data_IF_044080995691
#
_entry.id   IF_044080995691
#
_cell.length_a   1.000
_cell.length_b   1.000
_cell.length_c   1.000
_cell.angle_alpha   90.00
_cell.angle_beta   90.00
_cell.angle_gamma   90.00
#
_symmetry.space_group_name_H-M   'P 1'
#
loop_
_entity.id
_entity.type
_entity.pdbx_description
1 polymer ?
#
# COMPACT_ATOMS: atom_id res chain seq x y z
N UNK A 1 -13.35 -33.58 -14.31
CA UNK A 1 -12.85 -32.65 -14.75
C UNK A 1 -13.29 -31.06 -14.42
N UNK A 2 -14.95 -30.81 -13.67
CA UNK A 2 -15.33 -29.81 -13.05
C UNK A 2 -14.49 -29.04 -11.73
N UNK A 3 -13.65 -29.96 -11.54
CA UNK A 3 -12.47 -29.94 -10.30
C UNK A 3 -11.31 -29.23 -10.46
N UNK A 4 -10.85 -28.76 -11.67
CA UNK A 4 -9.43 -28.92 -11.97
C UNK A 4 -9.58 -26.72 -12.26
N UNK A 5 -10.46 -26.50 -12.54
CA UNK A 5 -10.50 -24.65 -12.77
C UNK A 5 -10.41 -24.21 -11.30
N UNK A 6 -11.70 -24.77 -10.14
CA UNK A 6 -11.11 -24.26 -9.12
C UNK A 6 -10.07 -24.69 -7.83
N UNK A 7 -9.65 -25.93 -8.50
CA UNK A 7 -8.12 -26.00 -7.44
C UNK A 7 -6.76 -25.21 -7.78
N UNK A 8 -7.04 -24.84 -9.71
CA UNK A 8 -5.91 -23.80 -9.68
C UNK A 8 -6.45 -22.33 -9.81
N UNK A 9 -7.58 -22.05 -9.66
CA UNK A 9 -8.05 -20.92 -9.25
C UNK A 9 -7.50 -20.84 -7.23
N UNK A 10 -7.45 -21.54 -6.37
CA UNK A 10 -7.22 -21.44 -5.17
C UNK A 10 -5.51 -21.47 -4.70
N UNK A 11 -5.20 -22.50 -5.72
CA UNK A 11 -3.69 -22.62 -5.97
C UNK A 11 -2.94 -20.79 -6.20
N UNK A 12 -3.94 -20.36 -7.12
CA UNK A 12 -3.02 -18.78 -8.00
C UNK A 12 -3.39 -17.82 -6.49
N UNK A 13 -4.61 -17.94 -5.56
CA UNK A 13 -4.88 -17.18 -4.59
C UNK A 13 -3.56 -17.10 -3.50
N UNK A 14 -3.21 -17.80 -3.30
CA UNK A 14 -2.40 -18.69 -1.94
C UNK A 14 -0.75 -18.30 -2.78
N UNK A 15 -0.74 -18.04 -3.65
CA UNK A 15 0.79 -17.84 -4.59
C UNK A 15 0.99 -16.09 -4.40
N UNK A 16 -0.08 -15.36 -4.49
CA UNK A 16 -0.01 -13.91 -4.09
C UNK A 16 -0.28 -14.09 -2.61
N UNK A 17 -1.11 -14.47 -1.67
CA UNK A 17 -1.50 -13.86 -0.36
C UNK A 17 0.07 -14.76 0.67
N UNK A 18 0.35 -15.79 0.41
CA UNK A 18 1.19 -16.39 1.39
C UNK A 18 2.79 -15.62 1.09
N UNK A 19 3.15 -14.88 -0.26
CA UNK A 19 4.06 -13.88 0.27
C UNK A 19 4.26 -12.77 0.30
N UNK A 20 2.67 -12.11 0.35
CA UNK A 20 2.45 -11.03 0.67
C UNK A 20 2.18 -11.25 2.36
N UNK A 21 1.40 -11.92 3.03
CA UNK A 21 1.81 -12.18 4.58
C UNK A 21 3.16 -12.32 4.69
N UNK A 22 4.07 -13.20 4.17
CA UNK A 22 5.80 -13.10 4.27
C UNK A 22 6.67 -11.58 4.50
N UNK A 23 5.87 -10.68 3.26
CA UNK A 23 6.01 -9.56 3.16
C UNK A 23 5.71 -8.35 4.23
N UNK A 24 4.72 -8.74 4.33
CA UNK A 24 4.27 -7.74 5.80
C UNK A 24 4.88 -8.19 7.29
N UNK A 25 5.49 -9.63 7.62
CA UNK A 25 5.81 -9.76 8.52
C UNK A 25 7.43 -9.72 8.54
N UNK A 26 7.66 -9.19 7.20
CA UNK A 26 9.47 -8.85 7.20
C UNK A 26 9.65 -7.04 7.32
N UNK A 27 8.50 -6.82 6.79
CA UNK A 27 8.01 -5.44 7.23
C UNK A 27 8.53 -4.63 8.51
N UNK A 28 7.93 -5.95 9.20
CA UNK A 28 7.73 -5.53 10.93
C UNK A 28 9.28 -5.44 11.42
N UNK A 29 10.05 -6.27 10.99
CA UNK A 29 11.21 -6.49 11.61
C UNK A 29 11.71 -5.60 10.73
N UNK A 30 11.94 -5.27 9.71
CA UNK A 30 12.69 -4.12 8.71
C UNK A 30 12.21 -2.72 9.36
N UNK A 31 10.93 -2.46 9.88
CA UNK A 31 10.81 -0.95 10.81
C UNK A 31 11.80 -0.99 12.27
N UNK A 32 11.73 -2.12 12.97
CA UNK A 32 12.57 -2.09 13.81
C UNK A 32 13.64 -1.93 13.87
N UNK A 33 14.63 -2.43 12.74
CA UNK A 33 15.75 -2.60 12.83
C UNK A 33 16.24 -1.06 12.09
N UNK A 34 15.18 -0.91 10.72
CA UNK A 34 15.88 0.61 10.57
C UNK A 34 15.76 1.78 11.65
N UNK A 35 14.60 1.73 12.20
CA UNK A 35 14.82 2.86 13.43
C UNK A 35 15.78 2.67 14.82
N UNK A 36 15.89 1.22 14.89
CA UNK A 36 16.88 1.15 15.99
C UNK A 36 18.02 1.58 14.98
N UNK A 37 18.54 0.99 14.06
CA UNK A 37 19.95 2.07 13.53
C UNK A 37 19.89 3.32 13.07
N UNK A 38 18.62 4.16 12.59
CA UNK A 38 18.44 5.76 13.17
C UNK A 38 18.95 6.25 14.52
N UNK A 39 18.47 5.68 15.43
CA UNK A 39 18.72 6.05 17.14
C UNK A 39 19.48 5.08 17.44
N UNK A 40 20.83 4.89 16.54
CA UNK A 40 21.88 4.59 17.02
C UNK A 40 21.93 3.26 18.68
N UNK A 41 21.25 2.35 18.09
CA UNK A 41 21.09 1.10 19.16
C UNK A 41 20.63 -0.47 17.91
N UNK A 42 20.86 -1.17 18.97
CA UNK A 42 20.68 -2.53 18.45
C UNK A 42 19.14 -2.68 18.53
N UNK A 43 18.60 -3.23 17.09
CA UNK A 43 17.32 -4.25 17.00
C UNK A 43 17.15 -5.24 17.46
N UNK A 44 16.08 -5.99 17.14
CA UNK A 44 15.86 -7.11 17.74
C UNK A 44 16.95 -8.25 16.42
N UNK A 45 17.69 -8.91 17.45
CA UNK A 45 18.89 -9.43 16.99
C UNK A 45 19.14 -10.93 18.09
N UNK A 46 18.07 -11.33 18.65
CA UNK A 46 18.43 -12.70 19.60
C UNK A 46 17.73 -14.14 18.89
N UNK A 47 16.58 -13.59 17.77
CA UNK A 47 15.74 -14.98 17.71
C UNK A 47 15.89 -15.33 16.28
N UNK A 48 16.63 -15.89 16.29
CA UNK A 48 17.01 -16.61 15.06
C UNK A 48 18.40 -15.93 14.09
N UNK A 49 18.93 -16.12 13.07
CA UNK A 49 20.00 -15.22 12.48
C UNK A 49 19.53 -13.81 12.47
N UNK A 50 20.88 -12.56 13.04
CA UNK A 50 20.11 -11.15 13.08
C UNK A 50 18.80 -11.10 13.28
N UNK A 51 17.75 -11.33 14.08
CA UNK A 51 16.38 -11.48 14.33
C UNK A 51 15.79 -11.68 13.27
N UNK A 52 15.64 -12.08 12.80
CA UNK A 52 14.96 -12.52 11.50
C UNK A 52 13.64 -13.13 11.45
N UNK A 53 13.75 -13.97 12.68
CA UNK A 53 12.56 -14.90 13.22
C UNK A 53 11.69 -14.30 14.01
N UNK A 54 12.11 -12.92 14.66
CA UNK A 54 11.26 -11.99 15.75
C UNK A 54 9.60 -11.93 15.45
N UNK A 55 9.03 -11.88 14.22
CA UNK A 55 8.00 -11.37 13.82
C UNK A 55 7.14 -13.02 13.94
N UNK A 56 7.74 -14.06 13.36
CA UNK A 56 6.82 -15.14 13.93
C UNK A 56 7.23 -16.13 15.70
N UNK A 57 7.88 -15.42 16.18
CA UNK A 57 8.14 -15.88 17.75
C UNK A 57 6.93 -14.42 17.97
N UNK A 58 6.76 -13.29 17.77
CA UNK A 58 5.77 -12.55 17.96
C UNK A 58 4.23 -12.91 18.07
N UNK A 59 4.20 -13.51 16.37
CA UNK A 59 2.86 -13.68 16.16
C UNK A 59 2.61 -14.82 16.50
N UNK A 60 3.84 -16.39 16.90
CA UNK A 60 3.37 -17.20 18.07
C UNK A 60 2.89 -17.29 19.50
N UNK A 61 3.45 -16.19 20.03
CA UNK A 61 3.29 -15.53 21.52
C UNK A 61 1.77 -15.17 21.30
N UNK A 62 1.19 -14.29 20.43
CA UNK A 62 0.44 -13.91 20.54
C UNK A 62 -0.83 -14.81 20.36
N UNK A 63 -0.45 -16.08 19.46
CA UNK A 63 -1.67 -17.03 18.90
C UNK A 63 -1.79 -17.84 20.49
N UNK A 64 -0.72 -18.11 20.68
CA UNK A 64 -0.90 -18.85 22.68
C UNK A 64 -1.30 -18.28 23.49
N UNK A 65 -1.75 -16.86 23.36
CA UNK A 65 -1.65 -16.15 24.52
C UNK A 65 -3.56 -16.45 24.63
N UNK A 66 -4.11 -16.30 26.10
CA UNK A 66 -5.56 -16.39 26.26
C UNK A 66 -6.14 -15.33 25.60
N UNK A 67 -6.92 -14.72 25.09
CA UNK A 67 -8.11 -14.39 24.70
C UNK A 67 -8.80 -13.60 25.62
N UNK A 68 -9.44 -12.11 26.13
CA UNK A 68 -10.03 -11.67 26.58
C UNK A 68 -11.30 -10.63 26.26
N UNK A 69 -12.40 -11.11 26.10
CA UNK A 69 -13.90 -10.47 26.14
C UNK A 69 -14.24 -9.41 26.85
N UNK A 70 -14.52 -8.31 26.80
CA UNK A 70 -14.82 -7.52 27.75
C UNK A 70 -16.62 -8.27 27.98
N UNK A 71 -17.51 -7.45 28.81
CA UNK A 71 -18.61 -8.64 29.65
C UNK A 71 -19.74 -7.85 28.92
N UNK A 72 -19.41 -6.84 29.16
CA UNK A 72 -20.77 -6.05 28.23
C UNK A 72 -20.46 -5.53 26.73
N UNK A 73 -19.06 -6.14 26.25
CA UNK A 73 -19.42 -6.21 24.86
C UNK A 73 -20.30 -7.16 23.16
N UNK A 74 -20.74 -6.25 22.96
CA UNK A 74 -21.30 -7.62 21.68
C UNK A 74 -20.21 -8.28 20.85
N UNK A 75 -20.12 -9.38 21.12
CA UNK A 75 -19.08 -10.42 21.04
C UNK A 75 -19.35 -10.79 19.69
N UNK A 76 -20.26 -10.48 19.18
CA UNK A 76 -20.13 -11.01 17.62
C UNK A 76 -19.66 -9.99 16.63
N UNK A 77 -20.16 -8.88 16.62
CA UNK A 77 -19.57 -7.34 16.14
C UNK A 77 -18.23 -7.22 17.13
N UNK A 78 -17.14 -7.75 17.81
CA UNK A 78 -16.08 -7.16 18.60
C UNK A 78 -15.31 -8.32 17.55
N UNK A 79 -15.68 -9.66 17.03
CA UNK A 79 -14.66 -10.68 16.59
C UNK A 79 -14.98 -10.04 15.30
N UNK A 80 -16.21 -9.42 14.54
CA UNK A 80 -15.74 -9.26 13.18
C UNK A 80 -15.48 -7.94 12.87
N UNK A 81 -15.14 -7.34 13.59
CA UNK A 81 -14.60 -5.96 13.33
C UNK A 81 -12.69 -6.09 13.02
N UNK A 82 -12.11 -7.17 13.22
CA UNK A 82 -11.01 -7.15 13.07
C UNK A 82 -10.82 -8.01 11.92
N UNK A 83 -11.41 -9.19 11.87
CA UNK A 83 -11.68 -10.01 10.27
C UNK A 83 -12.15 -8.73 9.29
N UNK A 84 -12.91 -8.19 9.55
CA UNK A 84 -13.09 -7.18 8.01
C UNK A 84 -12.56 -6.69 7.82
N UNK A 85 -11.49 -5.63 8.89
CA UNK A 85 -10.55 -4.79 8.01
C UNK A 85 -9.58 -6.09 7.71
N UNK A 86 -9.23 -7.19 7.86
CA UNK A 86 -7.73 -8.24 7.59
C UNK A 86 -8.53 -8.26 6.08
N UNK A 87 -9.96 -8.67 5.63
CA UNK A 87 -10.13 -9.49 4.50
C UNK A 87 -9.75 -8.21 3.35
N UNK A 88 -10.31 -6.93 3.77
CA UNK A 88 -9.87 -5.84 3.10
C UNK A 88 -9.15 -5.53 2.73
N UNK A 89 -8.23 -5.45 3.62
CA UNK A 89 -6.56 -5.04 3.54
C UNK A 89 -6.03 -6.34 2.46
N UNK A 90 -6.01 -7.36 2.38
CA UNK A 90 -5.91 -8.45 1.04
C UNK A 90 -6.44 -8.35 0.06
N UNK A 91 -7.70 -8.13 0.43
CA UNK A 91 -8.78 -8.11 -1.18
C UNK A 91 -8.02 -6.97 -2.48
N UNK A 92 -7.47 -6.08 -1.48
CA UNK A 92 -6.97 -4.78 -2.30
C UNK A 92 -5.42 -5.86 -3.39
N UNK A 93 -4.56 -6.46 -2.81
CA UNK A 93 -3.83 -7.35 -3.81
C UNK A 93 -3.95 -7.55 -4.99
N UNK A 94 -5.57 -8.06 -5.12
CA UNK A 94 -6.43 -8.79 -6.22
C UNK A 94 -6.17 -8.24 -7.36
N UNK A 95 -5.51 -6.94 -7.40
CA UNK A 95 -5.89 -6.27 -8.90
C UNK A 95 -4.40 -5.77 -9.23
N UNK A 96 -3.14 -6.17 -8.33
CA UNK A 96 -1.88 -5.46 -8.18
C UNK A 96 -1.48 -6.19 -9.43
N UNK A 97 -0.97 -5.59 -10.57
CA UNK A 97 0.19 -6.38 -11.28
C UNK A 97 1.42 -6.62 -10.59
N UNK A 98 1.49 -7.70 -11.10
CA UNK A 98 3.49 -7.91 -10.33
C UNK A 98 4.09 -7.91 -11.39
N UNK A 99 3.82 -8.07 -12.67
CA UNK A 99 4.36 -8.14 -14.08
C UNK A 99 3.00 -8.21 -15.33
N UNK A 100 3.79 -8.39 -16.68
CA UNK A 100 3.16 -7.99 -17.56
C UNK A 100 2.23 -9.32 -17.69
N UNK A 101 0.83 -9.46 -17.77
CA UNK A 101 -0.19 -10.61 -17.40
C UNK A 101 0.22 -11.44 -16.65
N UNK A 102 0.75 -11.06 -15.10
CA UNK A 102 1.06 -11.42 -14.04
C UNK A 102 -0.43 -10.86 -13.07
N UNK A 103 -1.69 -10.71 -13.14
CA UNK A 103 -2.40 -10.11 -12.17
C UNK A 103 -3.45 -11.40 -12.08
N UNK A 104 -4.19 -11.30 -10.81
CA UNK A 104 -5.48 -12.10 -10.40
C UNK A 104 -6.63 -11.77 -11.05
N UNK A 105 -6.90 -10.55 -11.08
CA UNK A 105 -7.50 -10.42 -11.34
C UNK A 105 -7.42 -9.22 -12.53
N UNK A 106 -7.29 -8.75 -13.60
CA UNK A 106 -7.59 -7.64 -14.53
C UNK A 106 -8.41 -7.18 -14.60
N UNK A 107 -8.82 -6.13 -13.60
CA UNK A 107 -10.32 -5.44 -13.92
C UNK A 107 -9.75 -4.00 -14.81
N UNK A 108 -11.31 -3.65 -15.83
CA UNK A 108 -11.23 -2.92 -16.57
C UNK A 108 -11.30 -1.47 -15.46
N UNK A 109 -11.92 -1.59 -14.86
CA UNK A 109 -12.16 -0.51 -13.34
C UNK A 109 -11.09 -0.80 -11.94
N UNK A 110 -9.93 -1.60 -12.27
CA UNK A 110 -9.15 -1.58 -11.43
C UNK A 110 -9.15 -0.88 -10.05
N UNK A 111 -8.81 0.44 -10.53
CA UNK A 111 -8.36 1.39 -9.41
C UNK A 111 -9.73 1.94 -8.60
N UNK A 112 -11.21 1.46 -8.72
CA UNK A 112 -12.32 2.23 -8.51
C UNK A 112 -12.48 0.61 -7.56
N UNK A 113 -12.00 -0.03 -8.13
CA UNK A 113 -11.91 -1.77 -7.00
C UNK A 113 -11.09 -1.42 -5.90
N UNK A 114 -9.94 -1.14 -5.72
CA UNK A 114 -9.18 -0.78 -4.91
C UNK A 114 -9.62 0.35 -4.02
N UNK A 115 -10.40 1.92 -4.09
CA UNK A 115 -10.93 2.59 -3.41
C UNK A 115 -12.08 2.13 -2.95
N UNK A 116 -13.01 0.97 -3.61
CA UNK A 116 -14.23 0.71 -2.70
C UNK A 116 -13.85 -0.42 -1.57
N UNK A 117 -12.59 -0.98 -2.04
CA UNK A 117 -12.27 -2.07 -0.77
C UNK A 117 -11.44 -1.56 0.89
N UNK A 118 -11.01 -0.35 0.10
CA UNK A 118 -10.24 0.43 1.46
C UNK A 118 -11.60 1.48 2.03
N UNK A 119 -12.45 1.69 1.33
CA UNK A 119 -13.45 2.22 1.95
C UNK A 119 -14.10 1.57 3.03
N UNK A 120 -14.48 0.55 2.76
CA UNK A 120 -15.30 -0.90 3.04
C UNK A 120 -14.04 -1.49 4.50
N UNK A 121 -12.72 -1.51 4.19
CA UNK A 121 -12.06 -1.64 5.68
C UNK A 121 -12.09 -0.58 6.69
N UNK A 122 -12.54 0.71 6.47
CA UNK A 122 -13.04 1.53 7.67
C UNK A 122 -14.02 0.90 8.46
N UNK A 123 -14.77 0.36 8.24
CA UNK A 123 -15.79 -0.28 8.84
C UNK A 123 -15.57 -1.29 9.68
N UNK A 124 -14.65 -2.04 9.56
CA UNK A 124 -14.11 -2.79 10.91
C UNK A 124 -13.80 -2.27 11.82
N UNK A 125 -12.90 -0.84 11.59
CA UNK A 125 -12.45 0.14 12.33
C UNK A 125 -13.74 0.23 13.61
N UNK A 126 -14.24 0.88 12.94
CA UNK A 126 -16.11 1.85 13.51
C UNK A 126 -16.43 0.46 14.39
N UNK A 127 -16.71 -1.04 13.52
CA UNK A 127 -17.66 -1.82 14.19
C UNK A 127 -16.80 -2.22 15.78
N UNK A 128 -15.20 -1.95 15.53
CA UNK A 128 -14.37 -2.66 16.55
C UNK A 128 -14.80 -1.86 17.98
N UNK A 129 -14.46 -0.55 17.92
CA UNK A 129 -14.37 0.73 18.41
C UNK A 129 -15.82 0.81 19.28
N UNK A 130 -16.96 0.40 18.36
CA UNK A 130 -18.43 0.46 19.18
C UNK A 130 -18.91 -0.94 19.87
N UNK A 131 -18.37 -1.95 19.24
CA UNK A 131 -18.97 -3.43 20.24
C UNK A 131 -17.69 -3.56 21.22
N UNK A 132 -17.03 -2.76 21.42
CA UNK A 132 -15.84 -2.91 22.65
C UNK A 132 -16.59 -2.25 23.93
N UNK A 133 -17.73 -1.27 24.00
CA UNK A 133 -18.28 -0.48 24.88
C UNK A 133 -17.62 -0.07 25.63
N UNK A 134 -16.55 0.52 25.57
CA UNK A 134 -15.56 1.23 26.11
C UNK A 134 -15.45 2.47 25.45
N UNK A 135 -15.26 3.33 26.28
CA UNK A 135 -15.31 4.76 26.21
C UNK A 135 -13.95 5.26 25.35
N UNK A 136 -13.28 5.02 25.70
CA UNK A 136 -11.83 5.56 24.79
C UNK A 136 -11.80 4.52 23.30
N UNK A 137 -12.04 3.81 23.37
CA UNK A 137 -12.44 2.71 22.05
C UNK A 137 -13.27 3.33 21.46
N UNK A 138 -14.55 3.98 21.63
CA UNK A 138 -15.52 4.62 20.73
C UNK A 138 -15.09 5.83 20.81
N UNK A 139 -14.27 6.50 21.37
CA UNK A 139 -13.70 8.15 20.87
C UNK A 139 -12.17 7.43 20.07
N UNK A 140 -11.70 6.90 19.81
CA UNK A 140 -10.64 6.13 19.50
C UNK A 140 -10.86 5.91 17.95
N UNK A 141 -12.09 5.10 17.44
CA UNK A 141 -12.44 4.90 16.29
C UNK A 141 -13.14 5.54 15.48
N UNK A 142 -13.79 6.58 16.19
CA UNK A 142 -14.69 7.26 15.86
C UNK A 142 -13.21 8.96 14.92
N UNK A 143 -12.32 8.86 15.61
CA UNK A 143 -11.17 9.78 15.02
C UNK A 143 -10.21 9.18 14.15
N UNK A 144 -10.32 7.98 14.25
CA UNK A 144 -9.49 7.02 13.25
C UNK A 144 -10.46 7.16 11.88
N UNK A 145 -11.81 6.76 11.64
CA UNK A 145 -13.01 7.07 10.79
C UNK A 145 -12.70 8.17 9.81
N UNK A 146 -12.92 9.20 10.82
CA UNK A 146 -12.84 10.74 10.45
C UNK A 146 -11.90 11.29 9.48
N UNK A 147 -10.92 10.75 9.78
CA UNK A 147 -9.62 10.86 9.33
C UNK A 147 -9.42 9.61 7.98
N UNK A 148 -9.43 8.42 8.01
CA UNK A 148 -9.29 8.33 6.76
C UNK A 148 -10.34 8.31 5.97
N UNK A 149 -11.70 8.51 6.10
CA UNK A 149 -12.56 9.08 5.43
C UNK A 149 -12.38 10.84 4.76
N UNK A 150 -11.42 11.25 5.47
CA UNK A 150 -11.28 12.85 4.88
C UNK A 150 -10.40 12.53 3.82
N UNK A 151 -9.32 11.13 4.44
CA UNK A 151 -8.22 11.75 3.83
C UNK A 151 -8.08 10.69 2.40
N UNK A 152 -9.16 9.18 2.40
CA UNK A 152 -9.56 8.80 1.24
C UNK A 152 -9.90 9.90 0.07
N UNK A 153 -10.63 10.99 0.61
CA UNK A 153 -11.15 12.01 -0.53
C UNK A 153 -10.03 12.74 -1.38
N UNK A 154 -8.74 12.83 -0.61
CA UNK A 154 -7.26 13.40 -0.89
C UNK A 154 -7.07 12.66 -2.11
N UNK A 155 -6.95 11.33 -2.14
CA UNK A 155 -6.33 10.12 -2.62
C UNK A 155 -6.69 10.02 -3.68
N UNK A 156 -8.19 9.67 -3.42
CA UNK A 156 -8.99 9.47 -4.70
C UNK A 156 -8.96 11.07 -5.50
N UNK A 157 -9.39 12.10 -5.05
CA UNK A 157 -9.16 12.99 -6.17
C UNK A 157 -7.47 13.30 -6.87
N UNK A 158 -6.37 13.06 -5.97
CA UNK A 158 -4.87 12.49 -6.23
C UNK A 158 -4.44 11.62 -7.32
N UNK A 159 -5.44 10.51 -7.58
CA UNK A 159 -5.53 9.29 -8.45
C UNK A 159 -6.38 9.78 -9.62
N UNK A 160 -7.71 10.72 -9.66
CA UNK A 160 -8.07 10.52 -10.58
C UNK A 160 -7.23 11.78 -11.45
N UNK A 161 -6.78 12.37 -11.24
CA UNK A 161 -5.33 13.00 -12.21
C UNK A 161 -4.35 12.31 -12.62
N UNK A 162 -3.68 11.44 -12.15
CA UNK A 162 -3.22 10.57 -12.74
C UNK A 162 -4.09 9.58 -13.88
N UNK A 163 -5.84 9.34 -13.90
CA UNK A 163 -6.15 8.65 -14.83
C UNK A 163 -6.56 9.23 -15.86
N UNK A 164 -6.65 11.25 -15.65
CA UNK A 164 -6.81 12.17 -16.49
C UNK A 164 -5.81 12.21 -17.36
N UNK A 165 -4.57 11.76 -16.90
CA UNK A 165 -3.39 11.66 -18.34
C UNK A 165 -3.28 10.21 -18.77
N UNK A 166 -3.88 9.03 -18.21
CA UNK A 166 -3.86 8.08 -18.65
C UNK A 166 -4.89 7.42 -19.66
N UNK A 167 -6.19 8.14 -19.43
CA UNK A 167 -7.30 7.92 -19.89
C UNK A 167 -8.26 6.38 -19.60
N UNK A 168 -7.67 5.74 -18.74
CA UNK A 168 -8.13 4.62 -18.31
C UNK A 168 -7.77 3.85 -16.79
N UNK A 169 -9.01 3.79 -16.16
CA UNK A 169 -8.94 3.14 -14.68
C UNK A 169 -8.31 1.64 -14.37
N UNK A 170 -7.73 0.98 -15.36
CA UNK A 170 -6.86 -0.12 -15.04
C UNK A 170 -5.37 0.10 -15.04
N UNK A 171 -5.03 -0.74 -13.97
CA UNK A 171 -3.61 -0.73 -13.41
C UNK A 171 -2.64 -1.20 -14.48
N UNK A 172 -2.37 -2.08 -15.02
CA UNK A 172 -1.61 -2.50 -16.09
C UNK A 172 -1.75 -1.60 -17.69
N UNK A 173 -2.81 -0.61 -17.92
CA UNK A 173 -2.59 0.37 -19.00
C UNK A 173 -2.27 1.15 -18.23
N UNK A 174 -2.34 2.03 -16.86
CA UNK A 174 -1.29 3.10 -16.46
C UNK A 174 -0.18 2.64 -16.07
N UNK A 175 0.24 1.75 -16.43
CA UNK A 175 1.71 1.24 -16.01
C UNK A 175 2.18 1.68 -17.36
N UNK A 176 1.12 0.85 -18.38
CA UNK A 176 2.31 0.80 -19.54
C UNK A 176 2.27 2.07 -20.35
N UNK A 177 1.90 2.94 -19.65
CA UNK A 177 1.59 4.81 -20.46
C UNK A 177 2.54 5.54 -19.55
N UNK A 178 3.06 4.77 -18.89
CA UNK A 178 4.42 5.52 -18.09
C UNK A 178 5.70 4.80 -18.67
N UNK A 179 5.76 3.84 -20.04
CA UNK A 179 6.93 3.62 -20.63
C UNK A 179 7.51 4.58 -20.67
N UNK A 180 7.23 5.68 -21.55
CA UNK A 180 8.58 6.86 -22.03
C UNK A 180 8.66 8.13 -20.61
N UNK A 181 8.12 8.37 -19.82
CA UNK A 181 8.09 9.06 -18.75
C UNK A 181 7.08 8.71 -17.55
N UNK A 182 7.96 8.88 -16.35
CA UNK A 182 7.39 8.59 -14.88
C UNK A 182 6.62 9.59 -14.35
N UNK A 183 5.21 9.23 -14.13
CA UNK A 183 4.30 10.37 -13.88
C UNK A 183 4.81 11.11 -12.72
N UNK A 184 5.66 10.77 -11.90
CA UNK A 184 6.51 11.82 -10.92
C UNK A 184 7.07 12.99 -11.30
N UNK A 185 7.37 12.68 -12.90
CA UNK A 185 7.82 14.01 -13.05
C UNK A 185 7.23 15.03 -13.38
N UNK A 186 6.07 15.05 -14.15
CA UNK A 186 4.91 15.87 -14.58
C UNK A 186 3.61 16.18 -13.22
N UNK A 187 3.63 15.37 -12.14
CA UNK A 187 2.55 15.55 -11.40
C UNK A 187 3.60 15.38 -10.06
N UNK A 188 4.75 16.16 -10.16
CA UNK A 188 5.69 15.81 -8.66
C UNK A 188 4.70 16.36 -7.39
N UNK A 189 4.41 17.43 -7.50
CA UNK A 189 3.15 17.93 -6.07
C UNK A 189 2.34 17.48 -5.91
N UNK A 190 1.83 16.79 -6.77
CA UNK A 190 0.51 15.55 -6.56
C UNK A 190 1.53 13.86 -5.57
N UNK A 191 2.23 14.01 -6.04
CA UNK A 191 3.17 12.69 -5.84
C UNK A 191 3.42 13.02 -4.50
N UNK A 192 3.42 14.13 -3.85
CA UNK A 192 3.98 14.43 -2.45
C UNK A 192 2.42 14.38 -1.61
N UNK A 193 1.70 14.85 -2.18
CA UNK A 193 0.29 15.18 -1.41
C UNK A 193 -0.38 13.68 -1.59
N UNK A 194 -0.22 13.12 -2.48
CA UNK A 194 -0.64 11.74 -2.20
C UNK A 194 -0.03 10.66 -1.46
N UNK A 195 1.38 10.85 -1.67
CA UNK A 195 2.44 10.34 -0.03
C UNK A 195 2.03 10.47 1.15
N UNK A 196 1.29 11.72 1.56
CA UNK A 196 1.35 12.92 2.44
C UNK A 196 -0.09 11.76 3.04
N UNK A 197 -1.83 11.77 2.30
CA UNK A 197 -2.30 11.01 2.26
C UNK A 197 -2.16 9.76 2.87
N UNK A 198 -1.72 8.83 1.77
CA UNK A 198 -0.93 7.55 1.83
C UNK A 198 -1.05 7.12 3.44
N UNK A 199 0.28 8.41 4.09
CA UNK A 199 0.70 8.09 5.66
C UNK A 199 -0.54 8.40 6.57
N UNK A 200 -1.46 8.93 6.30
CA UNK A 200 -2.60 9.46 6.98
C UNK A 200 -3.56 8.19 6.99
N UNK A 201 -3.87 7.75 5.70
CA UNK A 201 -4.75 6.59 5.26
C UNK A 201 -4.14 5.14 6.47
N UNK A 202 -3.09 5.01 6.25
CA UNK A 202 -2.34 3.75 6.98
C UNK A 202 -2.53 3.63 8.28
N UNK A 203 -2.60 5.14 8.89
CA UNK A 203 -3.08 5.70 10.38
C UNK A 203 -1.49 5.36 11.12
N UNK A 204 -0.35 5.86 10.42
CA UNK A 204 1.22 6.06 11.07
C UNK A 204 1.98 7.22 11.22
N UNK A 205 2.39 7.00 11.90
CA UNK A 205 2.95 8.45 12.33
C UNK A 205 3.68 9.37 11.69
N UNK A 206 4.03 10.22 11.12
CA UNK A 206 3.00 11.54 12.87
C UNK A 206 1.72 11.68 12.59
N UNK A 207 0.96 11.16 11.87
CA UNK A 207 -0.44 10.90 11.76
C UNK A 207 -1.79 10.12 12.90
N UNK A 208 -0.39 9.49 13.64
CA UNK A 208 -1.08 7.77 14.58
C UNK A 208 -1.74 8.21 15.36
N UNK A 209 -3.02 9.11 15.12
CA UNK A 209 -4.45 9.47 16.33
C UNK A 209 -5.28 8.03 16.93
N UNK A 210 -5.01 7.22 15.99
CA UNK A 210 -6.07 6.22 16.17
C UNK A 210 -5.16 5.33 17.54
N UNK A 211 -3.59 5.03 17.68
CA UNK A 211 -2.96 4.83 18.84
C UNK A 211 -2.27 6.13 19.47
N UNK A 212 -2.53 6.71 19.65
CA UNK A 212 -1.76 8.26 20.39
C UNK A 212 -2.27 7.51 22.05
N UNK A 213 -1.14 6.91 22.72
CA UNK A 213 -1.11 6.63 23.86
C UNK A 213 -1.24 7.91 24.74
N UNK A 214 -0.94 8.57 24.42
CA UNK A 214 -0.45 9.69 25.43
C UNK A 214 -2.32 10.46 25.49
N UNK A 215 -3.40 9.90 24.90
CA UNK A 215 -4.29 10.86 24.52
C UNK A 215 -6.08 9.52 24.82
N UNK A 216 -5.65 8.51 24.30
CA UNK A 216 -6.47 7.38 23.85
C UNK A 216 -5.89 5.93 24.30
N UNK A 217 -4.64 6.13 25.35
CA UNK A 217 -4.48 5.13 26.02
C UNK A 217 -3.51 3.77 24.49
N UNK A 218 -4.60 3.13 24.02
CA UNK A 218 -4.56 2.49 22.33
C UNK A 218 -6.01 2.42 21.28
N UNK A 219 -6.59 3.58 21.40
CA UNK A 219 -7.52 4.50 21.13
C UNK A 219 -8.87 2.45 20.95
N UNK A 220 -9.23 2.27 19.44
CA UNK A 220 -9.53 1.54 19.18
C UNK A 220 -9.60 -0.28 19.48
N UNK A 221 -8.13 -0.30 19.77
CA UNK A 221 -7.56 -1.26 20.39
C UNK A 221 -7.43 -2.00 21.52
N UNK A 222 -7.49 -1.04 22.52
CA UNK A 222 -7.50 -1.13 23.82
C UNK A 222 -8.23 -2.38 24.39
N UNK A 223 -9.21 -2.78 24.33
CA UNK A 223 -9.62 -4.09 24.50
C UNK A 223 -9.60 -5.56 23.87
N UNK A 224 -8.83 -4.85 22.85
CA UNK A 224 -8.75 -6.21 22.22
C UNK A 224 -7.34 -6.70 22.06
N UNK A 225 -7.13 -8.40 21.95
CA UNK A 225 -6.37 -8.78 23.04
C UNK A 225 -5.70 -10.30 22.33
N UNK A 226 -4.90 -10.93 22.12
CA UNK A 226 -4.20 -12.25 21.80
C UNK A 226 -4.35 -11.99 19.95
N UNK A 227 -5.08 -13.12 19.95
CA UNK A 227 -5.17 -13.31 17.72
C UNK A 227 -6.49 -12.36 17.17
N UNK A 228 -6.73 -11.52 17.97
CA UNK A 228 -7.99 -10.33 17.03
C UNK A 228 -6.93 -9.38 17.85
N UNK A 229 -6.01 -8.60 17.93
CA UNK A 229 -4.88 -7.88 18.11
C UNK A 229 -4.09 -8.00 16.69
N UNK A 230 -3.78 -9.05 16.61
CA UNK A 230 -2.87 -9.97 15.39
C UNK A 230 -3.36 -9.91 14.08
N UNK A 231 -4.58 -9.89 13.92
CA UNK A 231 -5.61 -9.22 12.72
C UNK A 231 -5.40 -8.16 12.29
N UNK A 232 -5.42 -7.26 13.47
CA UNK A 232 -5.39 -5.60 13.14
C UNK A 232 -3.99 -5.29 13.05
N UNK A 233 -3.11 -5.79 13.35
CA UNK A 233 -1.91 -5.24 12.99
C UNK A 233 -1.23 -5.86 11.64
N UNK A 234 -1.52 -6.77 11.45
CA UNK A 234 -1.71 -7.57 9.89
C UNK A 234 -2.13 -6.60 8.79
N UNK A 235 -3.14 -6.39 9.28
CA UNK A 235 -4.33 -5.76 7.94
C UNK A 235 -3.48 -4.14 8.00
N UNK A 236 -2.70 -3.85 9.08
CA UNK A 236 -2.42 -2.27 8.52
C UNK A 236 -1.02 -2.31 8.21
N UNK A 237 -0.21 -3.30 8.41
CA UNK A 237 1.17 -3.53 7.43
C UNK A 237 0.81 -4.07 6.19
N UNK A 238 -0.29 -4.66 6.21
CA UNK A 238 -0.70 -5.19 4.58
C UNK A 238 -1.48 -3.52 3.85
N UNK A 239 -2.00 -3.13 4.50
CA UNK A 239 -2.40 -1.73 3.71
C UNK A 239 -1.19 -0.64 4.12
N UNK A 240 -0.11 -1.17 4.28
CA UNK A 240 1.60 0.01 4.10
C UNK A 240 1.50 -0.20 2.51
N UNK A 241 1.89 -1.82 2.79
CA UNK A 241 2.52 -2.69 1.54
C UNK A 241 1.82 -2.34 0.16
N UNK A 242 0.23 -2.47 0.38
CA UNK A 242 -0.24 -2.42 -0.59
C UNK A 242 -0.28 -0.65 -1.11
N UNK A 243 -0.53 0.10 -0.77
CA UNK A 243 -0.23 1.85 -0.79
C UNK A 243 1.00 2.27 -1.31
N UNK A 244 1.93 1.11 -0.59
CA UNK A 244 3.40 1.70 -1.34
C UNK A 244 3.80 0.67 -2.60
N UNK A 245 2.93 0.65 -2.48
CA UNK A 245 3.15 -0.48 -4.24
C UNK A 245 2.15 0.33 -5.16
N UNK A 246 0.76 0.64 -4.64
CA UNK A 246 0.20 1.30 -5.24
C UNK A 246 0.60 3.01 -5.91
N UNK A 247 1.55 3.39 -4.98
CA UNK A 247 2.34 4.32 -5.23
C UNK A 247 3.58 4.32 -6.14
N UNK A 248 3.89 3.09 -6.14
CA UNK A 248 4.94 2.75 -7.33
C UNK A 248 4.21 2.38 -8.75
N UNK A 249 3.14 1.89 -8.80
CA UNK A 249 2.51 1.63 -10.10
C UNK A 249 1.87 2.99 -10.39
N UNK A 250 1.18 4.16 -9.69
CA UNK A 250 0.58 5.40 -10.22
C UNK A 250 1.93 6.46 -10.70
N UNK A 251 2.89 6.46 -9.94
CA UNK A 251 3.77 7.40 -9.87
C UNK A 251 5.00 6.94 -10.70
N UNK A 252 5.96 5.72 -10.10
CA UNK A 252 7.07 5.27 -10.38
C UNK A 252 7.04 3.89 -11.32
N UNK A 253 5.88 3.99 -12.67
CA UNK A 253 5.92 3.32 -13.81
C UNK A 253 6.05 1.66 -13.68
N UNK A 254 5.18 1.77 -12.11
CA UNK A 254 5.37 0.29 -11.71
C UNK A 254 6.55 -1.25 -11.65
N UNK A 255 6.18 -2.12 -12.70
CA UNK A 255 6.92 -3.15 -12.98
C UNK A 255 8.05 -2.74 -13.78
N UNK A 256 7.77 -1.89 -14.61
CA UNK A 256 8.65 -1.29 -15.86
C UNK A 256 10.62 -0.85 -15.23
N UNK A 257 11.15 -1.68 -15.89
CA UNK A 257 12.89 -1.28 -15.55
C UNK A 257 13.18 -0.38 -16.50
N UNK A 258 12.56 -0.02 -17.78
CA UNK A 258 13.31 0.33 -18.46
C UNK A 258 13.90 1.56 -18.66
N UNK A 259 12.95 2.56 -17.80
CA UNK A 259 13.22 4.13 -17.34
C UNK A 259 14.60 3.99 -16.33
N UNK A 260 14.55 3.35 -15.30
CA UNK A 260 15.58 2.91 -14.10
C UNK A 260 16.23 3.32 -14.66
N UNK A 261 17.24 2.98 -15.86
CA UNK A 261 18.52 3.96 -16.03
C UNK A 261 19.10 4.82 -16.39
N UNK A 262 18.12 6.11 -16.72
CA UNK A 262 18.18 6.84 -17.64
C UNK A 262 19.25 8.16 -16.33
N UNK A 263 19.19 7.41 -14.81
CA UNK A 263 20.09 7.93 -14.14
C UNK A 263 21.58 7.22 -13.80
N UNK A 264 21.25 6.16 -13.39
CA UNK A 264 22.24 5.67 -12.94
C UNK A 264 23.25 4.31 -14.63
N UNK A 265 22.47 4.13 -15.24
CA UNK A 265 23.05 3.53 -16.49
C UNK A 265 23.95 4.16 -17.39
N UNK A 266 23.60 5.82 -17.31
CA UNK A 266 24.43 6.67 -18.53
C UNK A 266 25.90 6.74 -17.59
N UNK A 267 25.93 6.49 -16.41
CA UNK A 267 26.98 6.35 -15.39
C UNK A 267 27.97 5.20 -15.54
N UNK A 268 27.13 4.50 -16.06
CA UNK A 268 27.75 3.04 -16.15
C UNK A 268 27.64 2.77 -18.06
N UNK A 269 27.91 3.51 -18.59
CA UNK A 269 27.97 3.32 -19.98
C UNK A 269 28.37 2.42 -20.83
N UNK A 270 28.47 1.07 -20.28
CA UNK A 270 29.19 0.51 -20.78
C UNK A 270 28.65 -1.03 -21.08
N UNK A 271 27.00 -1.17 -20.78
CA UNK A 271 26.58 -2.54 -20.64
C UNK A 271 25.02 -2.28 -21.52
N UNK A 272 25.39 -2.16 -22.87
CA UNK A 272 23.72 -2.19 -23.74
C UNK A 272 23.13 -3.56 -23.13
N UNK A 273 22.30 -3.49 -22.24
CA UNK A 273 21.70 -4.66 -21.92
C UNK A 273 20.65 -5.50 -22.74
N UNK A 274 20.09 -4.29 -23.59
CA UNK A 274 19.66 -4.24 -24.62
C UNK A 274 20.21 -5.78 -25.84
N UNK A 275 21.67 -5.35 -26.09
CA UNK A 275 22.62 -5.94 -26.75
C UNK A 275 22.68 -7.42 -26.27
N UNK A 276 22.51 -7.59 -25.05
CA UNK A 276 22.93 -8.65 -24.66
C UNK A 276 22.29 -9.44 -24.36
N UNK A 277 20.38 -9.26 -24.40
CA UNK A 277 19.42 -9.82 -24.21
C UNK A 277 18.56 -9.84 -25.89
N UNK A 278 19.06 -8.91 -26.89
CA UNK A 278 18.66 -9.78 -28.09
C UNK A 278 19.85 -10.74 -28.66
N UNK A 279 21.37 -10.87 -27.90
CA UNK A 279 22.39 -11.96 -28.13
C UNK A 279 21.83 -13.47 -27.61
N UNK A 280 21.18 -13.14 -26.25
CA UNK A 280 20.42 -14.54 -25.65
C UNK A 280 19.36 -14.68 -25.98
N UNK A 281 18.93 -13.77 -27.03
CA UNK A 281 17.30 -14.40 -27.92
C UNK A 281 17.92 -15.07 -28.72
N UNK A 282 18.80 -15.12 -29.75
CA UNK A 282 19.46 -15.70 -31.52
C UNK A 282 19.49 -16.80 -30.37
N UNK A 283 20.18 -17.35 -29.11
CA UNK A 283 20.06 -18.88 -28.67
C UNK A 283 19.29 -19.53 -28.51
N UNK A 284 17.88 -19.84 -29.15
CA UNK A 284 17.15 -21.08 -28.90
C UNK A 284 16.73 -21.44 -27.56
N UNK A 285 16.88 -20.02 -26.58
CA UNK A 285 16.61 -20.29 -24.87
C UNK A 285 15.57 -19.22 -24.91
N UNK A 286 13.95 -19.60 -25.70
CA UNK A 286 13.13 -18.96 -25.21
C UNK A 286 11.88 -18.86 -24.09
N UNK A 287 12.03 -20.17 -23.54
CA UNK A 287 11.51 -20.40 -21.94
C UNK A 287 12.05 -19.56 -21.00
N UNK A 288 13.90 -19.36 -20.97
CA UNK A 288 14.63 -19.18 -20.09
C UNK A 288 14.48 -17.66 -20.25
N UNK A 289 14.39 -17.36 -21.57
CA UNK A 289 14.17 -15.58 -21.73
C UNK A 289 12.89 -14.93 -21.42
N UNK A 290 12.12 -15.52 -21.31
CA UNK A 290 11.05 -15.26 -21.04
C UNK A 290 10.27 -15.17 -18.93
N UNK A 291 11.16 -16.16 -18.64
CA UNK A 291 11.20 -16.58 -17.01
C UNK A 291 11.89 -15.25 -16.49
N UNK A 292 13.63 -15.33 -17.39
CA UNK A 292 13.80 -13.64 -16.62
C UNK A 292 13.33 -12.36 -16.85
N UNK A 293 13.00 -12.00 -17.70
CA UNK A 293 12.30 -11.26 -18.07
C UNK A 293 10.95 -10.72 -17.07
N UNK A 294 10.22 -12.05 -16.80
CA UNK A 294 9.40 -11.76 -15.58
C UNK A 294 9.58 -11.29 -14.22
N UNK A 295 10.93 -12.09 -13.93
CA UNK A 295 11.70 -12.19 -12.67
C UNK A 295 12.38 -10.36 -12.63
N UNK A 296 12.95 -9.79 -13.68
CA UNK A 296 13.35 -8.69 -13.63
C UNK A 296 12.25 -7.47 -13.79
N UNK A 297 11.12 -7.83 -13.65
CA UNK A 297 9.74 -6.87 -13.89
C UNK A 297 9.27 -6.89 -12.26
N UNK A 298 9.57 -8.38 -11.88
CA UNK A 298 9.10 -8.77 -10.43
C UNK A 298 10.32 -7.63 -9.34
N UNK A 299 11.48 -8.14 -9.64
CA UNK A 299 12.34 -7.29 -8.68
C UNK A 299 12.44 -5.58 -8.91
N UNK A 300 12.10 -5.36 -10.15
CA UNK A 300 11.99 -3.79 -10.34
C UNK A 300 10.62 -3.08 -9.60
N UNK A 301 9.81 -3.91 -9.22
CA UNK A 301 8.56 -3.97 -8.81
C UNK A 301 8.82 -3.53 -7.17
N UNK A 302 9.56 -4.93 -6.47
CA UNK A 302 10.11 -5.45 -5.62
C UNK A 302 11.63 -3.90 -4.92
N UNK A 303 11.76 -3.40 -5.84
CA UNK A 303 12.86 -2.87 -5.29
C UNK A 303 12.39 -1.47 -5.28
N UNK A 304 11.74 -0.84 -5.94
CA UNK A 304 10.78 0.74 -6.23
C UNK A 304 10.00 0.78 -5.14
N UNK A 305 9.01 -0.63 -4.26
CA UNK A 305 8.06 -0.12 -2.96
C UNK A 305 8.94 -0.46 -1.84
N UNK A 306 10.21 -1.17 -2.12
CA UNK A 306 11.16 -1.39 -0.84
C UNK A 306 11.25 0.02 -0.70
N UNK A 307 11.89 0.94 -1.71
CA UNK A 307 12.01 2.64 -1.10
C UNK A 307 11.29 3.44 -0.99
N UNK A 308 9.79 2.72 -1.36
CA UNK A 308 9.04 3.63 -0.83
C UNK A 308 8.35 3.12 1.04
N UNK A 309 8.60 1.90 1.02
CA UNK A 309 8.05 1.23 2.75
C UNK A 309 9.42 1.77 3.26
N UNK A 310 10.69 2.49 2.75
CA UNK A 310 11.85 2.77 3.53
C UNK A 310 11.30 4.04 3.81
N UNK A 311 10.66 5.11 3.09
CA UNK A 311 10.77 6.19 3.28
C UNK A 311 9.20 6.64 4.35
N UNK A 312 8.40 5.71 4.55
CA UNK A 312 7.60 5.80 5.26
C UNK A 312 7.91 5.61 6.50
N UNK A 313 9.21 4.35 6.92
CA UNK A 313 9.90 4.38 8.27
C UNK A 313 10.59 5.19 8.83
N UNK A 314 11.33 6.28 7.01
CA UNK A 314 11.79 6.97 7.30
C UNK A 314 11.16 8.10 8.22
N UNK A 315 9.78 8.66 7.58
CA UNK A 315 9.02 9.56 7.97
C UNK A 315 8.65 9.29 9.32
N UNK A 316 8.04 8.19 10.11
CA UNK A 316 8.11 7.52 11.29
C UNK A 316 8.80 8.16 12.09
N UNK A 317 10.05 8.05 11.99
CA UNK A 317 11.56 8.37 12.86
C UNK A 317 11.82 9.59 12.88
N UNK A 318 11.24 10.78 11.74
CA UNK A 318 11.96 12.39 11.69
C UNK A 318 10.86 13.02 12.19
N UNK A 319 9.20 12.64 12.13
CA UNK A 319 8.66 14.03 12.25
C UNK A 319 7.74 13.29 13.87
N UNK A 320 7.49 14.71 14.56
CA UNK A 320 6.94 14.58 15.78
C UNK A 320 5.66 14.39 15.29
N UNK A 321 4.62 13.70 15.75
CA UNK A 321 2.81 13.85 16.06
C UNK A 321 1.94 14.70 16.17
N UNK A 322 1.42 15.36 14.97
CA UNK A 322 0.63 16.05 14.56
C UNK A 322 -0.81 15.88 15.78
N UNK A 323 -1.54 16.85 15.95
CA UNK A 323 -2.96 16.64 16.80
C UNK A 323 -3.97 16.71 15.70
N UNK A 324 -5.02 16.02 16.31
CA UNK A 324 -6.07 15.97 15.36
C UNK A 324 -6.66 16.82 14.93
N UNK A 325 -6.77 17.81 15.85
CA UNK A 325 -7.40 19.22 14.66
C UNK A 325 -6.60 19.55 13.62
N UNK A 326 -5.16 20.14 14.06
CA UNK A 326 -3.97 20.42 12.96
C UNK A 326 -4.48 19.13 12.16
N UNK A 327 -4.61 18.05 11.78
CA UNK A 327 -4.37 17.17 10.71
C UNK A 327 -6.20 17.29 10.16
N UNK A 328 -6.77 17.27 10.95
CA UNK A 328 -7.88 17.71 10.19
C UNK A 328 -8.59 19.35 9.08
N UNK A 329 -7.85 19.94 9.58
CA UNK A 329 -7.49 21.35 8.93
C UNK A 329 -6.80 21.37 8.18
N UNK A 330 -5.66 20.71 7.90
CA UNK A 330 -4.23 20.76 7.16
C UNK A 330 -5.36 19.63 5.65
N UNK A 331 -5.96 18.74 5.96
CA UNK A 331 -6.84 18.20 5.41
C UNK A 331 -7.59 19.24 3.88
N UNK A 332 -8.71 19.63 4.72
CA UNK A 332 -9.77 20.55 4.20
C UNK A 332 -8.95 21.81 3.92
N UNK A 333 -8.12 22.36 4.89
CA UNK A 333 -8.18 24.04 3.99
C UNK A 333 -6.93 23.71 3.16
N UNK A 334 -5.99 23.25 3.36
CA UNK A 334 -4.48 22.78 1.95
C UNK A 334 -4.42 22.15 1.75
N UNK A 335 -4.17 20.72 1.87
CA UNK A 335 -4.39 19.49 0.62
C UNK A 335 -5.55 19.42 -0.24
N UNK A 336 -7.01 19.39 0.03
CA UNK A 336 -8.25 19.55 -0.52
C UNK A 336 -8.49 20.95 -1.66
N UNK A 337 -8.03 21.89 -1.31
CA UNK A 337 -8.40 23.17 -2.55
C UNK A 337 -6.96 23.33 -3.38
N UNK A 338 -5.63 22.91 -2.77
CA UNK A 338 -4.59 22.90 -3.75
C UNK A 338 -5.17 21.45 -5.41
N UNK A 339 -5.11 20.23 -4.20
CA UNK A 339 -6.15 18.98 -5.55
C UNK A 339 -7.03 19.84 -6.17
N UNK A 340 -7.80 20.15 -6.07
CA UNK A 340 -8.92 21.06 -6.64
C UNK A 340 -8.62 21.52 -7.63
N UNK A 341 -7.25 22.52 -7.05
CA UNK A 341 -6.78 23.12 -8.45
C UNK A 341 -6.34 23.07 -9.63
N UNK A 342 -5.55 21.88 -9.20
CA UNK A 342 -4.74 20.65 -9.98
C UNK A 342 -5.66 20.34 -10.98
N UNK A 343 -6.82 19.15 -10.83
CA UNK A 343 -7.97 18.75 -10.99
C UNK A 343 -8.89 20.06 -12.52
N UNK A 344 -8.56 21.28 -12.24
CA UNK A 344 -8.66 22.24 -12.95
C UNK A 344 -7.33 22.13 -13.90
N UNK A 345 -6.38 22.61 -13.41
CA UNK A 345 -5.11 23.13 -14.15
C UNK A 345 -4.66 21.81 -15.05
N UNK A 346 -4.90 20.58 -14.81
CA UNK A 346 -3.96 19.64 -15.65
C UNK A 346 -4.97 19.18 -16.81
N UNK A 347 -6.21 19.43 -17.31
CA UNK A 347 -7.06 19.04 -18.16
C UNK A 347 -7.02 20.46 -19.12
N UNK A 348 -6.52 21.75 -18.24
CA UNK A 348 -6.55 22.64 -19.19
C UNK A 348 -5.42 22.49 -19.95
N UNK A 349 -4.22 22.35 -19.36
CA UNK A 349 -3.13 21.94 -20.18
C UNK A 349 -2.86 20.62 -21.13
N UNK A 350 -3.56 19.83 -20.83
CA UNK A 350 -3.59 18.71 -21.79
C UNK A 350 -4.35 19.15 -23.26
N UNK A 351 -5.52 19.99 -23.04
CA UNK A 351 -6.32 20.50 -24.06
C UNK A 351 -5.66 21.60 -24.73
N UNK A 352 -4.57 22.94 -23.98
CA UNK A 352 -4.08 23.56 -24.48
C UNK A 352 -2.85 22.89 -25.73
N UNK A 353 -2.59 21.83 -25.13
CA UNK A 353 -1.19 21.22 -26.00
C UNK A 353 -1.45 20.19 -26.87
N UNK A 354 -3.05 19.69 -26.81
CA UNK A 354 -3.71 18.32 -27.94
C UNK A 354 -3.23 17.15 -27.01
N UNK A 355 -3.10 17.33 -25.68
CA UNK A 355 -2.09 15.76 -25.61
C UNK A 355 -3.39 15.31 -24.42
N UNK A 356 -4.83 15.19 -25.66
CA UNK A 356 -5.71 14.27 -25.05
C UNK A 356 -5.44 12.82 -25.20
N UNK A 357 -5.39 11.38 -24.14
CA UNK A 357 -4.68 10.11 -24.28
C UNK A 357 -6.24 9.77 -25.39
N UNK A 358 -6.05 8.83 -26.14
CA UNK A 358 -6.76 8.54 -27.16
C UNK A 358 -7.85 7.57 -26.71
N UNK A 359 -7.53 6.98 -25.60
CA UNK A 359 -8.79 6.24 -24.77
C UNK A 359 -9.78 7.23 -24.33
N UNK A 360 -9.94 7.94 -24.14
CA UNK A 360 -11.07 9.00 -23.21
C UNK A 360 -11.94 9.35 -24.72
N UNK A 361 -11.53 9.04 -25.83
CA UNK A 361 -12.37 8.97 -27.22
C UNK A 361 -13.45 7.49 -27.32
N UNK A 362 -13.52 6.68 -26.50
CA UNK A 362 -13.97 5.28 -26.24
C UNK A 362 -14.97 5.01 -25.22
N UNK A 363 -14.81 6.51 -24.06
CA UNK A 363 -15.75 6.19 -23.00
C UNK A 363 -17.21 7.17 -23.26
#
# INVERSE_FOLDING_TARGET
MYYLPTLISIIEVLLVTIPVLLTVAYVTVAERKTMASMQRRLGPNIVGYYGLLQAFADALKLLLKEYVSPTQANLILFFLGPIITLIFSLLGYAVIPFGPGLTMSDYNLGILYMLAVSSLATYGILLAGWSANSKYAFLGSLRSTAQLISYELILSSAILLVIMLTGSLNLTVNIESQRVIWFIIPLFPIFIIFFIGSVAETNRAPFDLAEAESELVSGFMTEHAAVIFVFFFLAEYASIVLICVLTTILFLGGYLYENFPFLMFNFIGYINFDYYLEYLANKEILFSYSLIEGLLYGLSLGFKSSIMIFIFIWIRASFPRIRFDQLMSFCWTILLPIIIAFIILVPCIQYSFEIVPSNIYLL
#
